data_IF_822195871796
#
_entry.id   IF_822195871796
#
_cell.length_a   1.000
_cell.length_b   1.000
_cell.length_c   1.000
_cell.angle_alpha   90.00
_cell.angle_beta   90.00
_cell.angle_gamma   90.00
#
_symmetry.space_group_name_H-M   'P 1'
#
loop_
_entity.id
_entity.type
_entity.pdbx_description
1 polymer ?
#
# COMPACT_ATOMS: atom_id res chain seq x y z
N UNK A 1 17.34 32.49 -22.03
CA UNK A 1 16.95 31.20 -21.17
C UNK A 1 17.53 31.26 -20.13
N UNK A 2 17.39 31.26 -18.75
CA UNK A 2 18.73 30.89 -17.61
C UNK A 2 19.58 29.87 -17.75
N UNK A 3 20.35 29.74 -17.97
CA UNK A 3 21.02 28.19 -17.68
C UNK A 3 22.19 28.21 -16.64
N UNK A 4 22.79 26.91 -15.86
CA UNK A 4 23.27 26.69 -15.02
C UNK A 4 24.15 25.21 -15.30
N UNK A 5 25.69 25.71 -14.69
CA UNK A 5 26.18 24.52 -14.90
C UNK A 5 26.15 23.80 -13.70
N UNK A 6 26.63 22.18 -14.14
CA UNK A 6 26.38 21.35 -12.32
C UNK A 6 27.33 20.44 -13.19
N UNK A 7 28.23 19.83 -11.62
CA UNK A 7 29.34 19.24 -11.75
C UNK A 7 29.30 17.94 -11.42
N UNK A 8 29.28 16.80 -12.13
CA UNK A 8 29.18 15.56 -12.20
C UNK A 8 30.25 14.68 -11.58
N UNK A 9 30.64 13.88 -10.85
CA UNK A 9 32.01 13.21 -10.61
C UNK A 9 32.36 12.13 -12.04
N UNK A 10 33.41 11.50 -11.90
CA UNK A 10 33.46 10.90 -13.44
C UNK A 10 32.67 9.55 -13.18
N UNK A 11 32.35 8.52 -12.34
CA UNK A 11 31.46 7.83 -12.16
C UNK A 11 30.16 8.13 -13.04
N UNK A 12 29.45 9.12 -12.35
CA UNK A 12 28.04 9.65 -12.88
C UNK A 12 28.29 9.59 -14.14
N UNK A 13 29.26 10.48 -14.50
CA UNK A 13 29.32 11.37 -16.39
C UNK A 13 29.67 9.93 -17.17
N UNK A 14 30.43 8.90 -16.83
CA UNK A 14 30.55 7.36 -17.36
C UNK A 14 29.29 6.38 -17.31
N UNK A 15 28.21 6.90 -16.38
CA UNK A 15 26.81 5.96 -15.97
C UNK A 15 26.22 6.53 -17.33
N UNK A 16 25.58 8.26 -17.39
CA UNK A 16 25.26 8.83 -17.98
C UNK A 16 25.60 8.68 -19.68
N UNK A 17 27.04 8.52 -19.82
CA UNK A 17 27.26 8.48 -21.23
C UNK A 17 26.91 6.69 -21.47
N UNK A 18 26.77 5.80 -20.93
CA UNK A 18 26.44 4.30 -21.02
C UNK A 18 25.38 4.35 -21.37
N UNK A 19 24.20 4.98 -20.91
CA UNK A 19 23.01 4.98 -20.67
C UNK A 19 22.29 5.76 -21.95
N UNK A 20 23.12 6.79 -22.39
CA UNK A 20 22.50 7.99 -23.20
C UNK A 20 21.25 8.20 -24.25
N UNK A 21 21.73 6.71 -25.17
CA UNK A 21 20.31 6.06 -25.86
C UNK A 21 18.74 5.95 -25.06
N UNK A 22 19.06 5.35 -23.98
CA UNK A 22 18.26 4.97 -23.32
C UNK A 22 17.30 6.60 -22.68
N UNK A 23 17.92 7.78 -22.78
CA UNK A 23 17.09 8.59 -22.56
C UNK A 23 15.92 9.40 -23.31
N UNK A 24 15.88 9.01 -24.54
CA UNK A 24 15.02 8.97 -25.34
C UNK A 24 14.87 10.86 -25.81
N UNK A 25 16.09 11.72 -25.00
CA UNK A 25 15.87 13.01 -24.99
C UNK A 25 17.28 13.89 -24.60
N UNK A 26 17.12 14.98 -24.22
CA UNK A 26 18.22 16.17 -23.98
C UNK A 26 18.51 15.11 -22.69
N UNK A 27 19.79 15.02 -22.15
CA UNK A 27 20.32 15.38 -21.18
C UNK A 27 19.57 16.32 -19.73
N UNK A 28 19.45 17.38 -19.72
CA UNK A 28 18.93 18.23 -19.25
C UNK A 28 17.60 18.15 -18.82
N UNK A 29 16.58 18.18 -19.55
CA UNK A 29 15.21 16.92 -19.51
C UNK A 29 15.16 15.97 -18.76
N UNK A 30 15.91 15.06 -18.75
CA UNK A 30 16.11 14.08 -17.87
C UNK A 30 16.12 13.87 -16.86
N UNK A 31 17.00 14.89 -16.21
CA UNK A 31 17.52 15.08 -15.54
C UNK A 31 16.57 16.14 -14.41
N UNK A 32 15.99 16.95 -15.25
CA UNK A 32 14.68 17.39 -14.76
C UNK A 32 13.60 17.09 -14.36
N UNK A 33 13.63 15.87 -15.09
CA UNK A 33 12.38 15.02 -14.86
C UNK A 33 12.56 14.12 -13.53
N UNK A 34 13.97 13.56 -13.61
CA UNK A 34 14.22 13.21 -11.96
C UNK A 34 14.28 13.78 -10.83
N UNK A 35 14.91 15.04 -10.75
CA UNK A 35 14.90 15.96 -10.02
C UNK A 35 13.83 16.27 -9.22
N UNK A 36 12.26 16.13 -10.62
CA UNK A 36 10.83 16.52 -9.99
C UNK A 36 10.30 15.35 -9.54
N UNK A 37 10.38 13.94 -10.05
CA UNK A 37 10.43 13.08 -9.17
C UNK A 37 10.81 12.85 -7.88
N UNK A 38 12.20 13.03 -7.21
CA UNK A 38 12.40 13.20 -5.76
C UNK A 38 11.84 14.24 -5.27
N UNK A 39 11.63 15.36 -6.05
CA UNK A 39 10.96 16.50 -4.94
C UNK A 39 9.76 15.90 -4.67
N UNK A 40 9.19 15.20 -5.62
CA UNK A 40 7.68 15.12 -5.47
C UNK A 40 6.79 13.92 -4.16
N UNK A 41 7.84 12.97 -4.56
CA UNK A 41 8.39 12.02 -3.96
C UNK A 41 8.46 12.60 -2.30
N UNK A 42 9.44 13.32 -2.15
CA UNK A 42 9.66 14.19 -0.85
C UNK A 42 8.30 15.06 -0.14
N UNK A 43 7.62 15.49 -1.07
CA UNK A 43 6.78 16.14 -0.60
C UNK A 43 5.45 15.07 -0.24
N UNK A 44 5.29 14.19 -0.44
CA UNK A 44 4.45 13.08 -0.23
C UNK A 44 4.84 12.72 1.27
N UNK A 45 6.12 12.28 1.23
CA UNK A 45 7.04 11.30 2.50
C UNK A 45 6.65 12.88 3.51
N UNK A 46 6.65 14.08 3.19
CA UNK A 46 6.71 15.09 4.58
C UNK A 46 5.72 15.59 4.87
N UNK A 47 4.09 14.76 4.44
CA UNK A 47 2.69 14.51 4.22
C UNK A 47 2.43 13.69 4.90
N UNK A 48 3.03 12.82 5.26
CA UNK A 48 2.88 11.55 5.37
C UNK A 48 2.17 10.31 4.54
N UNK A 49 2.37 10.92 3.51
CA UNK A 49 2.09 9.29 2.42
C UNK A 49 3.25 8.61 1.84
N UNK A 50 2.92 7.57 1.92
CA UNK A 50 4.50 6.55 1.14
C UNK A 50 3.81 5.78 -0.29
N UNK A 51 4.72 5.11 -0.54
CA UNK A 51 4.21 4.45 -1.91
C UNK A 51 3.73 2.98 -1.33
N UNK A 52 2.45 2.94 -1.40
CA UNK A 52 1.45 1.29 -1.03
C UNK A 52 1.79 0.71 -2.19
N UNK A 53 2.30 -0.07 -1.93
CA UNK A 53 2.24 -2.16 -2.95
C UNK A 53 0.98 -2.90 -2.54
N UNK A 54 0.27 -3.25 -3.19
CA UNK A 54 -0.78 -4.38 -2.91
C UNK A 54 -0.91 -5.19 -3.77
N UNK A 55 -0.98 -6.64 -3.99
CA UNK A 55 -0.79 -7.69 -4.79
C UNK A 55 -2.44 -7.81 -5.00
N UNK A 56 -3.27 -7.54 -5.95
CA UNK A 56 -4.54 -7.94 -6.28
C UNK A 56 -4.72 -8.98 -7.25
N UNK A 57 -3.52 -9.61 -7.81
CA UNK A 57 -3.56 -10.92 -8.24
C UNK A 57 -3.85 -12.31 -8.09
N UNK A 58 -4.52 -12.98 -8.63
CA UNK A 58 -4.73 -14.55 -8.20
C UNK A 58 -3.52 -15.34 -7.83
N UNK A 59 -3.70 -16.43 -6.97
CA UNK A 59 -2.40 -17.40 -7.24
C UNK A 59 -1.65 -18.18 -8.07
N UNK A 60 -0.83 -17.33 -8.31
CA UNK A 60 0.22 -17.94 -9.51
C UNK A 60 0.79 -16.86 -10.36
N UNK A 61 0.00 -15.61 -9.99
CA UNK A 61 -0.27 -14.70 -11.00
C UNK A 61 -0.41 -12.83 -10.47
N UNK A 62 0.54 -13.08 -9.74
CA UNK A 62 0.77 -11.55 -8.76
C UNK A 62 0.60 -10.13 -9.90
N UNK A 63 0.02 -9.38 -9.28
CA UNK A 63 -0.53 -7.90 -10.24
C UNK A 63 -0.48 -6.86 -8.82
N UNK A 64 0.75 -6.24 -9.16
CA UNK A 64 0.24 -4.77 -8.09
C UNK A 64 0.01 -3.38 -8.82
N UNK A 65 -0.88 -2.97 -7.51
CA UNK A 65 -1.24 -2.05 -7.77
C UNK A 65 -0.31 -0.87 -6.76
N UNK A 66 0.22 -0.29 -7.30
CA UNK A 66 1.69 0.76 -6.84
C UNK A 66 0.89 2.18 -6.65
N UNK A 67 0.68 2.86 -5.31
CA UNK A 67 0.14 4.21 -5.68
C UNK A 67 0.72 4.78 -4.25
N UNK A 68 0.18 6.32 -4.08
CA UNK A 68 0.88 7.23 -2.94
C UNK A 68 -0.42 6.96 -1.94
N UNK A 69 -0.69 6.84 -0.68
CA UNK A 69 -1.28 6.61 0.29
C UNK A 69 -0.86 6.64 2.27
N UNK A 70 -2.08 6.92 2.64
CA UNK A 70 -1.50 6.72 4.23
C UNK A 70 -2.49 5.47 4.45
N UNK A 71 -1.78 5.03 5.35
CA UNK A 71 -2.98 3.58 5.97
C UNK A 71 -3.69 4.41 6.96
N UNK A 72 -5.19 4.04 6.83
CA UNK A 72 -5.86 4.95 8.14
C UNK A 72 -6.25 3.84 9.16
N UNK A 73 -6.66 2.54 7.97
CA UNK A 73 -7.49 1.04 9.57
C UNK A 73 -6.52 -0.15 8.93
N UNK A 74 -6.05 -0.35 9.42
CA UNK A 74 -6.10 -2.25 9.10
C UNK A 74 -6.96 -3.14 10.51
N UNK A 75 -7.62 -4.06 9.95
CA UNK A 75 -8.24 -4.71 10.57
C UNK A 75 -8.05 -6.03 10.09
N UNK A 76 -7.82 -7.15 10.66
CA UNK A 76 -7.26 -8.56 10.54
C UNK A 76 -9.11 -9.49 11.51
N UNK A 77 -9.63 -10.29 10.74
CA UNK A 77 -10.24 -11.03 11.38
C UNK A 77 -10.12 -12.91 10.92
N UNK A 78 -10.76 -13.47 11.32
CA UNK A 78 -10.86 -14.76 10.89
C UNK A 78 -12.49 -15.13 10.85
N UNK A 79 -12.39 -16.31 9.40
CA UNK A 79 -13.93 -16.33 9.14
C UNK A 79 -13.94 -18.01 8.62
N UNK A 80 -15.02 -18.69 8.63
CA UNK A 80 -15.29 -19.78 8.39
C UNK A 80 -14.14 -20.58 9.30
N UNK A 81 -15.29 -20.48 11.11
CA UNK A 81 -14.55 -21.52 12.01
C UNK A 81 -13.20 -21.27 12.19
N UNK A 82 -12.18 -20.29 11.43
CA UNK A 82 -11.30 -19.72 12.09
C UNK A 82 -9.74 -20.13 10.90
N UNK A 83 -10.59 -20.90 9.96
CA UNK A 83 -9.37 -21.48 8.84
C UNK A 83 -9.74 -20.27 7.71
N UNK A 84 -10.28 -19.21 7.81
CA UNK A 84 -9.92 -18.57 7.40
C UNK A 84 -9.48 -16.56 7.71
N UNK A 85 -7.70 -16.29 7.26
CA UNK A 85 -8.10 -14.95 7.64
C UNK A 85 -8.25 -13.90 6.47
N UNK A 86 -8.91 -12.94 7.03
CA UNK A 86 -8.92 -11.60 6.19
C UNK A 86 -9.01 -10.64 6.81
N UNK A 87 -7.80 -9.80 5.80
CA UNK A 87 -6.87 -8.81 6.26
C UNK A 87 -7.91 -7.23 5.53
N UNK A 88 -8.36 -6.48 5.65
CA UNK A 88 -8.83 -5.27 5.58
C UNK A 88 -8.50 -4.32 5.68
N UNK A 89 -8.02 -3.40 4.94
CA UNK A 89 -7.18 -2.27 4.50
C UNK A 89 -7.38 -0.76 3.91
N UNK A 90 -7.83 0.23 5.09
CA UNK A 90 -8.43 1.64 4.24
C UNK A 90 -6.91 2.59 4.25
N UNK A 91 -7.15 3.16 2.87
CA UNK A 91 -6.14 4.40 3.16
C UNK A 91 -6.95 5.47 2.36
N UNK A 92 -6.13 6.55 2.74
CA UNK A 92 -6.12 8.17 2.02
C UNK A 92 -5.10 8.01 0.98
N UNK A 93 -5.56 8.65 -0.35
CA UNK A 93 -4.52 9.25 -0.83
C UNK A 93 -4.02 10.44 -1.19
N UNK A 94 -3.15 11.42 -1.45
CA UNK A 94 -2.87 12.67 -1.42
C UNK A 94 -3.86 13.47 -2.39
N UNK A 95 -4.62 12.85 -2.96
CA UNK A 95 -5.92 13.43 -4.13
C UNK A 95 -6.91 13.43 -3.27
N UNK A 96 -7.09 12.65 -2.18
CA UNK A 96 -8.19 12.80 -1.42
C UNK A 96 -9.39 11.75 -1.43
N UNK A 97 -9.01 10.73 -2.59
CA UNK A 97 -9.67 9.35 -2.49
C UNK A 97 -9.36 8.44 -1.53
N UNK A 98 -10.24 7.44 -1.49
CA UNK A 98 -10.12 6.43 -0.59
C UNK A 98 -10.11 5.02 -1.29
N UNK A 99 -8.98 4.00 -0.47
CA UNK A 99 -8.69 3.09 -0.67
C UNK A 99 -9.38 2.04 0.33
N UNK A 100 -9.90 0.80 -0.46
CA UNK A 100 -10.08 -0.26 -0.03
C UNK A 100 -9.64 -1.02 -0.17
N UNK A 101 -8.79 -2.15 0.58
CA UNK A 101 -8.04 -3.15 0.48
C UNK A 101 -8.83 -4.70 1.18
N UNK A 102 -9.30 -5.07 0.78
CA UNK A 102 -9.33 -6.86 1.56
C UNK A 102 -8.35 -7.84 0.67
N UNK A 103 -8.35 -8.93 1.90
CA UNK A 103 -7.25 -9.73 1.44
C UNK A 103 -7.90 -11.04 1.99
N UNK A 104 -8.48 -12.29 1.48
CA UNK A 104 -8.86 -13.63 2.79
C UNK A 104 -7.48 -14.64 1.98
N UNK A 105 -7.23 -15.24 2.91
CA UNK A 105 -5.99 -16.29 2.52
C UNK A 105 -6.59 -17.76 3.57
N UNK A 106 -5.71 -18.43 3.69
CA UNK A 106 -5.69 -19.45 4.63
C UNK A 106 -5.04 -19.03 5.64
N UNK A 107 -5.54 -19.09 7.19
CA UNK A 107 -5.17 -18.75 8.06
C UNK A 107 -3.95 -20.03 8.65
N UNK A 108 -3.24 -20.20 8.41
CA UNK A 108 -1.69 -20.79 8.72
C UNK A 108 -1.84 -20.82 10.35
N UNK A 109 -1.99 -20.28 11.07
CA UNK A 109 -2.33 -20.23 12.80
C UNK A 109 -3.58 -21.32 12.91
N UNK A 110 -4.33 -21.23 12.37
CA UNK A 110 -5.12 -22.23 12.31
C UNK A 110 -4.95 -24.03 12.22
N UNK A 111 -3.56 -24.04 12.08
CA UNK A 111 -2.42 -25.46 12.08
C UNK A 111 -1.62 -25.21 13.28
N UNK A 112 -0.86 -24.15 13.51
CA UNK A 112 -0.40 -23.61 14.73
C UNK A 112 -1.02 -23.10 15.69
N UNK A 113 -2.29 -24.08 16.65
CA UNK A 113 -2.22 -23.71 17.73
C UNK A 113 -0.81 -23.60 18.61
N UNK A 114 -0.50 -22.30 19.02
CA UNK A 114 1.08 -22.69 20.14
C UNK A 114 0.99 -23.47 20.95
N UNK A 115 1.92 -24.14 21.01
CA UNK A 115 1.89 -25.07 21.76
C UNK A 115 1.63 -26.81 21.43
N UNK A 116 1.74 -26.92 19.60
CA UNK A 116 1.20 -28.18 19.43
C UNK A 116 0.23 -28.96 19.56
N UNK A 117 -1.12 -28.04 20.05
CA UNK A 117 -2.50 -28.48 19.86
C UNK A 117 -3.10 -27.69 18.57
N UNK A 118 -3.74 -28.01 17.53
CA UNK A 118 -4.71 -27.06 16.67
C UNK A 118 -5.96 -27.18 17.63
N UNK A 119 -6.27 -25.92 17.40
CA UNK A 119 -7.39 -25.50 17.82
C UNK A 119 -9.01 -25.89 17.42
N UNK A 120 -8.68 -27.42 16.89
CA UNK A 120 -9.82 -27.90 15.83
C UNK A 120 -10.03 -29.03 14.74
N UNK A 121 -10.70 -29.62 14.03
CA UNK A 121 -10.84 -30.75 13.72
C UNK A 121 -9.76 -30.60 12.29
N UNK A 122 -8.11 -30.56 12.54
CA UNK A 122 -7.33 -30.81 11.48
C UNK A 122 -7.32 -31.12 10.46
N UNK A 123 -8.36 -32.99 10.86
CA UNK A 123 -8.12 -33.60 9.81
C UNK A 123 -9.76 -33.24 8.33
N UNK A 124 -10.47 -32.85 9.21
CA UNK A 124 -10.89 -31.85 8.24
C UNK A 124 -10.70 -30.85 6.74
N UNK A 125 -9.76 -30.33 7.41
CA UNK A 125 -9.64 -28.69 6.98
C UNK A 125 -8.55 -28.90 5.55
N UNK A 126 -8.93 -28.81 4.42
CA UNK A 126 -8.51 -28.55 3.38
C UNK A 126 -8.06 -27.07 2.92
N UNK A 127 -7.05 -26.97 2.65
CA UNK A 127 -6.18 -25.67 2.63
C UNK A 127 -6.94 -25.11 1.12
N UNK A 128 -7.43 -26.05 0.04
CA UNK A 128 -7.49 -25.58 -1.43
C UNK A 128 -9.26 -25.42 -1.29
N UNK A 129 -9.82 -25.28 -0.20
CA UNK A 129 -11.19 -24.71 -0.09
C UNK A 129 -11.33 -23.48 0.34
N UNK A 130 -10.23 -22.61 0.67
CA UNK A 130 -10.42 -21.48 1.12
C UNK A 130 -9.88 -20.53 -0.34
N UNK A 131 -10.98 -19.70 -0.19
CA UNK A 131 -11.35 -18.43 -1.23
C UNK A 131 -10.10 -17.64 -0.96
N UNK A 132 -9.04 -17.66 -1.59
CA UNK A 132 -7.88 -16.56 -2.15
C UNK A 132 -8.61 -15.41 -2.31
N UNK A 133 -9.75 -14.85 -1.84
CA UNK A 133 -10.41 -13.41 -2.77
C UNK A 133 -9.71 -12.29 -2.11
N UNK A 134 -9.32 -11.14 -3.21
CA UNK A 134 -8.97 -10.17 -3.13
C UNK A 134 -9.66 -8.86 -3.99
N UNK A 135 -9.69 -7.76 -2.70
CA UNK A 135 -10.86 -6.83 -3.15
C UNK A 135 -9.99 -5.38 -3.34
N UNK A 136 -9.98 -4.52 -4.58
CA UNK A 136 -9.36 -3.23 -4.64
C UNK A 136 -9.99 -2.14 -5.27
N UNK A 137 -10.83 -1.19 -4.24
CA UNK A 137 -11.51 -0.19 -4.65
C UNK A 137 -11.34 0.78 -4.24
N UNK A 138 -11.06 1.86 -4.94
CA UNK A 138 -11.34 3.26 -5.06
C UNK A 138 -12.01 4.37 -4.98
N UNK A 139 -13.01 4.93 -4.50
CA UNK A 139 -13.69 5.80 -4.06
C UNK A 139 -13.25 7.16 -3.84
N UNK A 140 -14.31 8.20 -4.21
CA UNK A 140 -14.17 9.60 -3.83
C UNK A 140 -14.55 9.93 -2.34
N UNK A 141 -15.22 9.12 -1.69
CA UNK A 141 -15.70 9.34 -0.04
C UNK A 141 -15.62 7.91 0.76
N UNK A 142 -15.79 8.03 2.00
CA UNK A 142 -15.14 7.17 2.62
C UNK A 142 -16.72 6.49 3.04
N UNK A 143 -18.12 7.32 3.08
CA UNK A 143 -18.99 6.83 2.37
C UNK A 143 -19.86 5.65 1.51
N UNK A 144 -19.13 6.29 0.45
CA UNK A 144 -19.42 4.86 -1.19
C UNK A 144 -18.52 3.51 -0.71
N UNK A 145 -17.43 3.46 0.48
CA UNK A 145 -17.43 2.33 0.69
C UNK A 145 -18.03 1.28 1.82
N UNK A 146 -19.34 2.08 1.91
CA UNK A 146 -19.81 1.18 3.20
C UNK A 146 -21.07 0.17 2.43
N UNK A 147 -20.86 0.26 1.12
CA UNK A 147 -21.78 -1.06 0.60
C UNK A 147 -20.90 -2.19 0.31
N UNK A 148 -19.06 -2.09 0.32
CA UNK A 148 -17.99 -3.05 0.67
C UNK A 148 -16.96 -3.20 2.04
N UNK A 149 -16.98 -2.78 2.74
CA UNK A 149 -16.18 -2.23 3.82
C UNK A 149 -17.20 -2.46 4.85
N UNK A 150 -16.95 -3.40 6.02
CA UNK A 150 -17.92 -3.93 7.14
C UNK A 150 -17.98 -2.35 7.92
N UNK A 151 -19.07 -2.06 8.45
CA UNK A 151 -19.26 -1.15 9.24
C UNK A 151 -18.36 -0.25 9.99
N UNK A 152 -18.03 -1.32 11.19
CA UNK A 152 -16.43 -1.26 12.31
C UNK A 152 -15.68 -0.58 11.52
N UNK A 153 -15.05 -1.36 10.52
CA UNK A 153 -14.12 -0.72 9.62
C UNK A 153 -14.10 1.00 9.78
N UNK A 154 -15.37 1.04 8.62
CA UNK A 154 -15.78 2.37 8.32
C UNK A 154 -15.93 3.34 9.81
N UNK A 155 -16.25 2.87 10.73
CA UNK A 155 -16.65 3.82 12.29
C UNK A 155 -15.19 3.99 12.67
N UNK A 156 -14.38 3.22 12.36
CA UNK A 156 -12.65 3.38 12.68
C UNK A 156 -11.65 4.47 12.09
N UNK A 157 -12.19 4.07 10.66
CA UNK A 157 -11.41 5.25 9.53
C UNK A 157 -12.04 6.56 10.28
N UNK A 158 -13.55 6.86 10.34
CA UNK A 158 -13.63 7.88 10.41
C UNK A 158 -13.16 8.65 12.23
N UNK A 159 -13.21 8.25 12.89
CA UNK A 159 -12.49 8.19 14.24
C UNK A 159 -10.72 8.40 13.71
N UNK A 160 -10.01 7.76 13.53
CA UNK A 160 -9.23 8.07 12.94
C UNK A 160 -8.32 9.41 12.11
N UNK A 161 -9.73 9.43 11.31
CA UNK A 161 -9.68 10.94 10.55
C UNK A 161 -10.02 12.22 11.15
N UNK A 162 -11.10 12.01 12.10
CA UNK A 162 -11.44 13.20 13.15
C UNK A 162 -10.19 13.52 13.94
N UNK A 163 -9.26 12.21 14.75
CA UNK A 163 -8.43 12.27 15.48
C UNK A 163 -7.09 12.82 14.98
N UNK A 164 -6.70 12.68 13.72
CA UNK A 164 -5.66 13.29 13.13
C UNK A 164 -5.84 15.04 12.79
N UNK A 165 -7.19 15.75 12.75
CA UNK A 165 -7.38 16.98 12.68
C UNK A 165 -7.22 17.98 13.77
N UNK A 166 -6.46 16.88 15.06
CA UNK A 166 -6.69 17.51 16.21
C UNK A 166 -4.88 17.11 16.35
N UNK A 167 -4.26 16.31 16.17
CA UNK A 167 -2.99 16.05 16.44
C UNK A 167 -2.23 15.69 15.59
N UNK A 168 -1.18 16.91 15.59
CA UNK A 168 1.03 16.56 14.79
C UNK A 168 0.73 17.36 16.22
N UNK A 169 1.79 16.66 16.99
CA UNK A 169 3.18 16.67 17.86
C UNK A 169 4.05 16.49 17.18
N UNK A 170 4.75 16.88 16.51
CA UNK A 170 6.03 17.02 16.52
C UNK A 170 7.04 16.69 17.58
N UNK A 171 7.30 15.50 17.79
CA UNK A 171 8.64 15.02 18.53
C UNK A 171 9.70 15.13 18.38
N UNK A 172 10.80 16.12 18.42
CA UNK A 172 12.16 16.10 18.02
C UNK A 172 12.94 14.77 18.75
N UNK A 173 12.84 13.86 18.63
CA UNK A 173 13.68 12.19 19.08
C UNK A 173 15.23 12.50 18.38
#
# INVERSE_FOLDING_TARGET
MPSKTIYLNVEDLAFIEAHRDEIGGSLSSALMEGLRMVIEKRKLEATGFEEIRVDVGGPGAPRLKVFPGRLVVRANTTENSGTTQVSRRLYTTPKGFWVYFERSSVNWNYWTGGGGQASGDIESFDPSEVENRRIFEVRPSLDELTELAPAELIAQARAETDDNASHIEHLDL
#
